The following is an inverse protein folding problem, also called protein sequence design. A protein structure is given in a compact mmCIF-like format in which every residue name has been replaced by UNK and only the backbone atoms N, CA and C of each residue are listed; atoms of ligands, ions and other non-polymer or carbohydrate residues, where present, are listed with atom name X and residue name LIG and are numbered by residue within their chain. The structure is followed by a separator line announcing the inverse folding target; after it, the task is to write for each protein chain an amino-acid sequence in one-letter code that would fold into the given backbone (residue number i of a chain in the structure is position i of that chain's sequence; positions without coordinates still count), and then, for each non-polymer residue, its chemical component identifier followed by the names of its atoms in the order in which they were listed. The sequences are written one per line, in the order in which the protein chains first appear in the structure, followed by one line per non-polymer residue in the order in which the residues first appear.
data_IF_706747295204
#
_entry.id   IF_706747295204
#
_cell.length_a   1.000
_cell.length_b   1.000
_cell.length_c   1.000
_cell.angle_alpha   90.00
_cell.angle_beta   90.00
_cell.angle_gamma   90.00
#
_symmetry.space_group_name_H-M   'P 1'
#
loop_
_entity.id
_entity.type
_entity.pdbx_description
1 polymer ?
#
# COMPACT_ATOMS: atom_id res chain seq x y z
N UNK A 1 5.67 19.59 89.71
CA UNK A 1 5.52 18.93 88.16
C UNK A 1 5.54 19.40 86.83
N UNK A 2 6.87 20.18 86.99
CA UNK A 2 7.70 19.45 86.28
C UNK A 2 8.15 19.25 84.55
N UNK A 3 8.25 19.89 83.94
CA UNK A 3 9.65 20.83 83.96
C UNK A 3 9.59 21.50 82.36
N UNK A 4 8.29 22.58 81.94
CA UNK A 4 8.93 23.27 81.69
C UNK A 4 10.16 24.48 82.06
N UNK A 5 10.78 25.43 81.36
CA UNK A 5 11.94 26.42 81.51
C UNK A 5 13.31 26.11 81.84
N UNK A 6 13.91 27.19 81.26
CA UNK A 6 15.51 27.53 81.14
C UNK A 6 15.82 26.76 79.78
N UNK A 7 16.38 27.83 79.12
CA UNK A 7 16.30 30.02 78.71
C UNK A 7 16.15 30.05 77.55
N UNK A 8 15.74 31.07 76.91
CA UNK A 8 15.70 31.95 76.66
C UNK A 8 17.23 32.87 76.14
N UNK A 9 17.25 33.08 75.21
CA UNK A 9 18.50 34.38 74.89
C UNK A 9 19.62 34.73 75.18
N UNK A 10 20.74 35.65 74.62
CA UNK A 10 21.50 36.26 74.99
C UNK A 10 23.50 35.87 75.55
N UNK A 11 23.90 35.28 73.97
CA UNK A 11 25.43 36.21 73.91
C UNK A 11 25.37 35.91 72.40
N UNK A 12 25.42 37.36 71.82
CA UNK A 12 26.31 37.80 70.10
C UNK A 12 27.43 37.59 70.86
N UNK A 13 28.56 37.96 69.65
CA UNK A 13 29.64 37.82 69.85
C UNK A 13 30.56 37.02 70.20
N UNK A 14 31.17 36.56 68.90
CA UNK A 14 32.85 36.19 69.08
C UNK A 14 33.30 35.86 67.53
N UNK A 15 33.26 37.07 66.57
CA UNK A 15 34.86 37.71 66.03
C UNK A 15 35.26 36.31 65.61
N UNK A 16 35.02 36.28 64.06
CA UNK A 16 36.24 36.67 63.22
C UNK A 16 37.54 36.25 62.91
N UNK A 17 37.69 35.93 61.62
CA UNK A 17 38.44 35.44 61.01
C UNK A 17 39.09 33.74 60.78
N UNK A 18 38.86 33.36 59.99
CA UNK A 18 39.45 33.10 58.86
C UNK A 18 39.39 32.78 57.52
N UNK A 19 39.68 33.79 56.77
CA UNK A 19 39.80 33.89 55.38
C UNK A 19 40.98 32.73 54.66
N UNK A 20 40.54 32.17 53.34
CA UNK A 20 41.03 31.41 52.56
C UNK A 20 41.61 29.89 52.25
N UNK A 21 40.56 29.33 51.82
CA UNK A 21 40.57 28.39 50.74
C UNK A 21 39.58 28.34 49.66
N UNK A 22 40.15 28.05 48.22
CA UNK A 22 39.42 27.87 47.23
C UNK A 22 38.21 26.63 47.00
N UNK A 23 36.98 26.82 46.12
CA UNK A 23 35.90 25.90 46.39
C UNK A 23 35.98 24.95 45.76
N UNK A 24 35.33 23.56 46.09
CA UNK A 24 35.48 22.07 46.09
C UNK A 24 33.72 22.27 45.52
N UNK A 25 33.66 22.05 44.09
CA UNK A 25 32.92 21.87 42.97
C UNK A 25 31.99 20.70 44.01
N UNK A 26 30.89 20.94 44.10
CA UNK A 26 29.50 19.65 43.94
C UNK A 26 28.87 20.68 43.12
N UNK A 27 28.54 19.80 41.45
CA UNK A 27 28.04 19.60 40.76
C UNK A 27 27.49 18.58 41.14
N UNK A 28 25.83 19.26 41.51
CA UNK A 28 24.54 18.39 41.39
C UNK A 28 24.63 18.27 39.54
N UNK A 29 24.75 17.08 39.40
CA UNK A 29 24.31 16.70 38.13
C UNK A 29 23.19 15.99 38.24
N UNK A 30 21.61 16.73 38.14
CA UNK A 30 20.53 16.22 38.04
C UNK A 30 20.83 15.26 37.06
N UNK A 31 21.11 14.54 37.04
CA UNK A 31 20.97 13.04 35.49
C UNK A 31 19.69 13.29 35.64
N UNK A 32 18.76 13.54 34.43
CA UNK A 32 17.62 13.50 33.99
C UNK A 32 18.27 12.74 33.11
N UNK A 33 17.92 11.10 33.25
CA UNK A 33 17.66 10.37 31.83
C UNK A 33 16.31 10.29 31.98
N UNK A 34 16.01 11.26 30.99
CA UNK A 34 15.04 11.31 29.81
C UNK A 34 15.85 9.69 28.76
N UNK A 35 14.78 9.09 28.80
CA UNK A 35 14.66 8.35 27.13
C UNK A 35 14.99 9.35 26.22
N UNK A 36 16.30 9.52 25.72
CA UNK A 36 16.02 9.92 23.92
C UNK A 36 15.36 8.65 23.20
N UNK A 37 14.16 9.28 23.45
CA UNK A 37 13.37 8.23 21.83
C UNK A 37 14.61 7.93 20.84
N UNK A 38 14.58 7.32 20.69
CA UNK A 38 15.63 7.48 19.48
C UNK A 38 14.70 7.42 18.26
N UNK A 39 15.14 8.88 17.61
CA UNK A 39 14.54 9.14 16.64
C UNK A 39 14.80 8.44 15.16
N UNK A 40 13.98 7.79 14.91
CA UNK A 40 14.49 7.21 13.32
C UNK A 40 14.74 8.10 12.57
N UNK A 41 15.85 7.73 11.86
CA UNK A 41 16.20 9.12 10.82
C UNK A 41 15.39 9.08 9.89
N UNK A 42 14.10 9.35 9.52
CA UNK A 42 13.27 9.38 8.21
C UNK A 42 14.12 9.90 7.00
N UNK A 43 14.80 9.29 6.48
CA UNK A 43 15.58 9.89 4.83
C UNK A 43 14.11 10.48 3.91
N UNK A 44 13.90 11.56 4.15
CA UNK A 44 13.21 11.70 3.19
C UNK A 44 13.33 12.10 1.62
N UNK A 45 13.26 11.74 0.39
CA UNK A 45 13.49 12.06 -0.73
C UNK A 45 12.57 12.48 -1.89
N UNK A 46 12.48 13.75 -1.83
CA UNK A 46 11.96 14.44 -3.08
C UNK A 46 12.37 13.87 -4.65
N UNK A 47 11.20 13.74 -5.51
CA UNK A 47 11.30 12.99 -6.71
C UNK A 47 11.02 13.86 -7.67
N UNK A 48 10.87 14.91 -8.34
CA UNK A 48 10.34 15.81 -9.55
C UNK A 48 10.04 15.06 -10.45
N UNK A 49 8.30 15.40 -10.28
CA UNK A 49 7.91 14.41 -11.86
C UNK A 49 7.60 15.59 -12.42
N UNK A 50 8.09 15.84 -13.97
CA UNK A 50 7.69 16.74 -15.02
C UNK A 50 6.62 15.84 -16.31
N UNK A 51 5.21 15.84 -15.53
CA UNK A 51 4.10 14.85 -16.76
C UNK A 51 3.99 15.53 -18.07
N UNK A 52 4.86 17.00 -18.57
CA UNK A 52 4.82 17.18 -19.88
C UNK A 52 6.25 16.48 -20.82
N UNK A 53 6.82 15.75 -20.09
CA UNK A 53 7.77 14.63 -20.60
C UNK A 53 6.86 13.90 -20.87
N UNK A 54 5.91 13.12 -20.37
CA UNK A 54 5.57 11.76 -20.63
C UNK A 54 5.03 11.48 -22.58
N UNK A 55 5.31 10.75 -22.78
CA UNK A 55 5.61 9.99 -24.53
C UNK A 55 4.01 9.93 -24.60
N UNK A 56 3.29 10.09 -26.04
CA UNK A 56 2.52 8.77 -26.68
C UNK A 56 3.34 7.95 -27.32
N UNK A 57 3.49 6.43 -27.18
CA UNK A 57 4.11 5.50 -27.32
C UNK A 57 3.02 4.34 -27.96
N UNK A 58 4.25 3.54 -28.56
CA UNK A 58 3.59 2.30 -28.79
C UNK A 58 3.60 1.30 -27.59
N UNK A 59 2.91 0.67 -27.06
CA UNK A 59 2.92 -0.36 -26.04
C UNK A 59 4.14 -1.08 -25.87
N UNK A 60 4.64 -1.72 -27.15
CA UNK A 60 6.40 -1.92 -27.11
C UNK A 60 7.27 -1.58 -26.51
N UNK A 61 7.24 -0.38 -26.33
CA UNK A 61 7.95 0.78 -26.26
C UNK A 61 8.62 0.65 -24.26
N UNK A 62 7.49 -0.08 -23.67
CA UNK A 62 7.44 0.14 -22.62
C UNK A 62 7.39 -1.69 -22.22
N UNK A 63 6.57 -2.56 -22.66
CA UNK A 63 6.43 -3.78 -22.55
C UNK A 63 6.66 -4.59 -23.52
N UNK A 64 7.40 -5.82 -22.95
CA UNK A 64 7.52 -6.90 -24.32
C UNK A 64 6.81 -8.18 -24.56
N UNK A 65 6.13 -8.24 -23.54
CA UNK A 65 4.57 -9.35 -23.86
C UNK A 65 3.82 -9.05 -22.93
N UNK A 66 2.62 -9.34 -23.24
CA UNK A 66 0.97 -9.93 -22.74
C UNK A 66 0.79 -11.23 -22.72
N UNK A 67 0.70 -11.80 -21.61
CA UNK A 67 0.05 -12.94 -21.19
C UNK A 67 -1.68 -13.07 -20.59
N UNK A 68 -2.15 -13.84 -20.83
CA UNK A 68 -3.29 -14.12 -19.90
C UNK A 68 -3.27 -14.83 -18.87
N UNK A 69 -4.61 -15.15 -18.07
CA UNK A 69 -4.85 -16.02 -17.46
C UNK A 69 -6.64 -15.80 -17.19
N UNK A 70 -7.35 -17.04 -17.49
CA UNK A 70 -8.80 -16.97 -16.87
C UNK A 70 -9.26 -17.93 -15.77
N UNK A 71 -9.58 -16.98 -14.70
CA UNK A 71 -9.80 -17.35 -13.38
C UNK A 71 -11.01 -18.65 -13.94
N UNK A 72 -11.18 -19.66 -13.16
CA UNK A 72 -11.67 -20.57 -13.34
C UNK A 72 -13.16 -20.28 -12.09
N UNK A 73 -14.46 -19.97 -13.00
CA UNK A 73 -15.76 -19.62 -12.42
C UNK A 73 -16.43 -21.09 -11.55
N UNK A 74 -17.02 -20.33 -10.61
CA UNK A 74 -18.06 -21.43 -9.22
C UNK A 74 -18.96 -20.99 -8.79
N UNK A 75 -19.88 -21.52 -9.11
CA UNK A 75 -21.23 -21.12 -8.38
C UNK A 75 -21.13 -20.58 -7.11
N UNK A 76 -20.64 -21.00 -6.06
CA UNK A 76 -20.34 -20.72 -4.64
C UNK A 76 -19.38 -19.68 -4.80
N UNK A 77 -18.18 -19.80 -5.18
CA UNK A 77 -16.92 -18.62 -4.81
C UNK A 77 -16.95 -17.64 -6.16
N UNK A 78 -18.17 -17.10 -6.61
CA UNK A 78 -17.98 -16.20 -7.63
C UNK A 78 -17.88 -15.16 -7.00
N UNK A 79 -16.71 -14.21 -7.73
CA UNK A 79 -15.63 -13.06 -7.47
C UNK A 79 -17.40 -12.05 -7.59
N UNK A 80 -17.82 -11.11 -6.67
CA UNK A 80 -19.22 -9.75 -7.11
C UNK A 80 -18.06 -8.75 -6.92
N UNK A 81 -17.03 -7.88 -6.30
CA UNK A 81 -16.56 -6.97 -6.46
C UNK A 81 -15.38 -7.00 -5.53
N UNK A 82 -14.28 -7.75 -6.72
CA UNK A 82 -12.77 -7.67 -6.06
C UNK A 82 -12.17 -6.52 -5.88
N UNK A 83 -11.11 -6.46 -4.58
CA UNK A 83 -10.84 -5.27 -4.24
C UNK A 83 -9.35 -5.38 -4.23
N UNK A 84 -8.31 -6.17 -4.40
CA UNK A 84 -7.14 -6.45 -3.96
C UNK A 84 -6.91 -7.83 -4.54
N UNK A 85 -5.78 -7.74 -5.56
CA UNK A 85 -4.97 -9.30 -5.47
C UNK A 85 -3.30 -9.49 -5.28
N UNK A 86 -3.38 -10.57 -4.49
CA UNK A 86 -1.95 -11.21 -4.17
C UNK A 86 -1.57 -11.95 -5.06
N UNK A 87 -0.34 -11.86 -6.05
CA UNK A 87 0.58 -12.85 -6.75
C UNK A 87 1.41 -13.27 -5.96
N UNK A 88 1.65 -14.53 -5.69
CA UNK A 88 2.60 -15.13 -5.04
C UNK A 88 3.34 -16.16 -5.56
N UNK A 89 4.43 -17.04 -5.37
CA UNK A 89 4.67 -18.28 -6.16
C UNK A 89 3.62 -19.19 -5.99
N UNK A 90 2.74 -19.77 -5.38
CA UNK A 90 2.30 -21.06 -5.31
C UNK A 90 0.61 -20.23 -5.75
N UNK A 91 -0.37 -19.25 -5.42
CA UNK A 91 -1.27 -18.90 -5.13
C UNK A 91 -1.38 -17.92 -6.40
N UNK A 92 -2.70 -17.72 -6.19
CA UNK A 92 -3.14 -15.87 -7.19
C UNK A 92 -4.72 -16.15 -5.56
N UNK A 93 -4.48 -14.72 -4.97
CA UNK A 93 -5.29 -14.60 -3.61
C UNK A 93 -5.86 -13.96 -4.25
N UNK A 94 -7.45 -13.22 -3.90
CA UNK A 94 -8.15 -12.19 -4.36
C UNK A 94 -9.05 -11.84 -3.21
N UNK A 95 -9.25 -10.51 -2.90
CA UNK A 95 -10.01 -10.30 -1.86
C UNK A 95 -11.13 -9.62 -2.50
N UNK A 96 -12.49 -10.37 -2.16
CA UNK A 96 -13.86 -10.05 -2.59
C UNK A 96 -14.34 -8.85 -1.67
N UNK A 97 -13.94 -7.95 -1.72
CA UNK A 97 -15.56 -7.54 -0.43
C UNK A 97 -17.36 -7.10 -0.92
N UNK A 98 -17.79 -7.81 -2.57
CA UNK A 98 -18.86 -7.88 -2.35
C UNK A 98 -19.23 -9.24 -2.04
N UNK A 99 -18.53 -10.38 -1.60
CA UNK A 99 -18.84 -11.45 -1.14
C UNK A 99 -18.64 -11.81 0.13
N UNK A 100 -17.78 -10.65 0.87
CA UNK A 100 -16.79 -11.23 2.04
C UNK A 100 -16.53 -11.98 1.79
N UNK A 101 -15.36 -12.42 1.26
CA UNK A 101 -14.61 -13.67 1.15
C UNK A 101 -13.06 -13.19 0.74
N UNK A 102 -12.02 -13.94 0.40
CA UNK A 102 -11.20 -14.37 0.06
C UNK A 102 -10.95 -15.90 -0.99
N UNK A 103 -10.59 -15.09 -2.27
CA UNK A 103 -10.69 -16.47 -2.94
C UNK A 103 -9.07 -17.14 -3.36
N UNK A 104 -8.94 -18.29 -3.39
CA UNK A 104 -7.35 -18.84 -3.89
C UNK A 104 -7.16 -19.48 -5.37
N UNK A 105 -6.27 -19.39 -6.16
CA UNK A 105 -6.10 -19.69 -7.19
C UNK A 105 -4.99 -20.45 -7.46
N UNK A 106 -4.15 -21.34 -8.16
CA UNK A 106 -3.01 -21.44 -8.56
C UNK A 106 -2.79 -20.44 -9.73
N UNK A 107 -1.28 -20.72 -9.81
CA UNK A 107 -0.82 -19.83 -10.79
C UNK A 107 -1.60 -19.77 -12.54
N UNK A 108 -2.06 -20.92 -12.76
CA UNK A 108 -2.79 -21.23 -14.26
C UNK A 108 -4.46 -20.66 -14.00
N UNK A 109 -4.66 -19.96 -12.99
CA UNK A 109 -6.36 -19.65 -12.79
C UNK A 109 -7.05 -20.60 -12.15
N UNK A 110 -7.21 -22.12 -11.82
CA UNK A 110 -7.62 -22.65 -11.40
C UNK A 110 -8.10 -22.47 -9.96
N UNK A 111 -9.19 -23.34 -9.36
CA UNK A 111 -9.71 -22.71 -8.29
C UNK A 111 -9.49 -23.59 -7.17
N UNK A 112 -8.42 -23.47 -6.16
CA UNK A 112 -8.05 -23.91 -5.39
C UNK A 112 -9.10 -24.39 -3.99
N UNK A 113 -9.70 -22.87 -3.11
CA UNK A 113 -9.92 -23.10 -2.33
C UNK A 113 -10.34 -21.23 -2.50
N UNK A 114 -11.73 -20.97 -0.80
CA UNK A 114 -12.03 -19.83 -0.71
C UNK A 114 -12.42 -19.93 0.67
N UNK A 115 -12.11 -18.94 1.45
CA UNK A 115 -12.47 -18.34 3.01
C UNK A 115 -13.61 -17.03 2.79
N UNK A 116 -14.55 -17.70 3.44
CA UNK A 116 -15.96 -16.71 3.17
C UNK A 116 -16.35 -16.47 4.57
N UNK A 117 -17.09 -15.62 4.78
CA UNK A 117 -17.96 -15.06 6.61
C UNK A 117 -18.72 -15.91 6.79
N UNK A 118 -18.22 -16.42 7.81
CA UNK A 118 -19.37 -17.59 8.46
C UNK A 118 -19.82 -17.12 10.04
N UNK A 119 -19.58 -16.28 10.80
CA UNK A 119 -19.94 -15.55 11.94
C UNK A 119 -18.65 -15.23 12.99
N UNK A 120 -18.50 -15.22 13.94
CA UNK A 120 -18.00 -14.47 15.73
C UNK A 120 -16.95 -15.60 16.02
N UNK A 121 -17.52 -16.96 15.94
CA UNK A 121 -16.71 -17.82 16.40
C UNK A 121 -15.22 -18.19 15.93
N UNK A 122 -14.50 -18.86 16.63
CA UNK A 122 -12.81 -19.36 16.72
C UNK A 122 -12.69 -19.61 15.00
N UNK A 123 -11.52 -19.02 14.42
CA UNK A 123 -11.35 -19.53 12.81
C UNK A 123 -12.59 -18.52 11.93
N UNK A 124 -13.52 -18.29 12.65
CA UNK A 124 -14.53 -17.40 11.49
C UNK A 124 -14.23 -15.84 11.76
N UNK A 125 -14.89 -15.19 10.59
CA UNK A 125 -14.98 -13.86 10.40
C UNK A 125 -16.41 -13.46 9.88
N UNK A 126 -16.65 -11.84 9.59
CA UNK A 126 -17.70 -11.09 9.08
C UNK A 126 -17.26 -10.48 8.47
N UNK A 127 -16.44 -9.83 7.76
CA UNK A 127 -15.39 -8.60 7.45
C UNK A 127 -14.43 -9.13 6.99
N UNK A 128 -14.34 -8.65 5.44
CA UNK A 128 -12.93 -8.62 4.89
C UNK A 128 -12.46 -7.15 4.89
N UNK A 129 -11.32 -7.14 4.44
CA UNK A 129 -10.79 -5.62 4.29
C UNK A 129 -9.20 -5.29 3.73
N UNK A 130 -8.16 -6.55 4.36
CA UNK A 130 -6.84 -6.88 4.02
C UNK A 130 -6.44 -8.25 4.23
N UNK A 131 -5.32 -8.70 3.61
CA UNK A 131 -5.04 -10.14 3.59
C UNK A 131 -3.79 -9.68 3.32
N UNK A 132 -2.99 -10.91 3.49
CA UNK A 132 -1.23 -11.07 3.07
C UNK A 132 -1.27 -12.77 2.83
N UNK A 133 0.20 -13.32 1.93
CA UNK A 133 0.39 -14.85 1.71
C UNK A 133 1.68 -14.73 2.04
N UNK A 134 1.82 -14.71 3.14
CA UNK A 134 3.40 -14.58 3.78
C UNK A 134 4.61 -16.40 4.18
N UNK A 135 4.98 -16.68 3.12
CA UNK A 135 5.78 -17.85 3.06
C UNK A 135 4.44 -19.17 2.73
N UNK A 136 4.53 -19.75 3.86
CA UNK A 136 3.23 -20.80 4.23
C UNK A 136 1.88 -20.21 4.74
N UNK A 137 2.09 -19.41 4.68
CA UNK A 137 0.45 -18.79 5.58
C UNK A 137 -0.10 -18.14 5.54
N UNK A 138 -1.50 -17.69 4.95
CA UNK A 138 -2.36 -16.66 4.66
C UNK A 138 -3.04 -16.10 6.07
N UNK A 139 -2.80 -14.67 5.87
CA UNK A 139 -3.19 -14.17 7.20
C UNK A 139 -4.43 -13.40 6.52
N UNK A 140 -5.48 -12.99 7.29
CA UNK A 140 -6.58 -12.26 7.12
C UNK A 140 -6.80 -11.53 8.32
N UNK A 141 -7.70 -10.06 7.58
CA UNK A 141 -8.18 -9.36 8.87
C UNK A 141 -9.46 -8.93 8.67
N UNK A 142 -10.05 -8.62 10.08
CA UNK A 142 -11.19 -8.63 10.25
C UNK A 142 -11.83 -7.58 10.73
N UNK A 143 -11.88 -6.38 10.26
CA UNK A 143 -11.82 -5.02 10.75
C UNK A 143 -13.28 -5.21 12.18
N UNK A 144 -14.01 -5.51 11.74
CA UNK A 144 -15.40 -5.63 12.51
C UNK A 144 -15.03 -6.79 13.86
N UNK A 145 -14.67 -7.38 13.75
CA UNK A 145 -14.52 -8.48 14.96
C UNK A 145 -13.06 -8.06 15.61
N UNK A 146 -12.35 -7.12 14.82
CA UNK A 146 -10.82 -6.52 15.34
C UNK A 146 -9.95 -8.14 15.23
N UNK A 147 -9.49 -8.52 14.43
CA UNK A 147 -8.75 -9.63 14.78
C UNK A 147 -7.91 -10.30 13.58
N UNK A 148 -6.89 -10.56 13.31
CA UNK A 148 -6.19 -11.49 12.70
C UNK A 148 -6.40 -12.64 12.51
N UNK A 149 -6.96 -13.56 11.75
CA UNK A 149 -6.70 -14.63 11.07
C UNK A 149 -5.48 -15.42 10.72
N UNK A 150 -5.01 -16.54 11.14
CA UNK A 150 -3.63 -17.30 10.34
C UNK A 150 -4.73 -18.47 9.93
N UNK A 151 -4.12 -18.63 8.14
CA UNK A 151 -4.72 -20.33 7.80
C UNK A 151 -3.15 -20.89 7.34
N UNK A 152 -3.15 -21.69 6.87
CA UNK A 152 -2.08 -22.92 6.05
C UNK A 152 -2.45 -22.14 4.29
N UNK A 153 -1.80 -22.60 3.59
CA UNK A 153 -1.78 -22.52 1.88
C UNK A 153 -2.93 -23.12 1.67
N UNK A 154 -3.49 -24.25 2.33
CA UNK A 154 -4.53 -24.87 2.00
C UNK A 154 -6.14 -24.52 2.39
N UNK A 155 -5.78 -23.39 3.53
CA UNK A 155 -7.35 -23.04 3.83
C UNK A 155 -7.70 -23.59 5.31
N UNK A 156 -6.68 -24.20 5.74
CA UNK A 156 -6.70 -24.49 6.90
C UNK A 156 -6.66 -23.80 8.66
N UNK A 157 -7.09 -23.16 8.96
CA UNK A 157 -7.61 -22.52 10.30
C UNK A 157 -6.33 -22.75 10.84
N UNK A 158 -5.35 -21.96 11.82
CA UNK A 158 -4.68 -22.34 12.45
C UNK A 158 -4.31 -21.67 13.98
N UNK A 159 -4.48 -20.53 13.74
CA UNK A 159 -4.61 -19.34 15.35
C UNK A 159 -5.36 -17.74 14.87
N UNK A 160 -5.85 -17.29 15.81
CA UNK A 160 -6.58 -16.14 15.90
C UNK A 160 -5.74 -15.26 16.71
N UNK A 161 -5.65 -13.70 16.54
CA UNK A 161 -5.09 -12.76 17.56
C UNK A 161 -6.14 -11.63 17.11
N UNK A 162 -6.61 -11.12 18.15
CA UNK A 162 -7.41 -10.10 18.56
C UNK A 162 -6.55 -8.98 19.19
N UNK A 163 -7.22 -7.93 18.48
CA UNK A 163 -6.29 -6.58 18.25
C UNK A 163 -6.78 -5.59 19.51
N UNK A 164 -6.55 -4.35 20.48
CA UNK A 164 -6.65 -3.75 21.22
C UNK A 164 -6.93 -2.51 20.42
N UNK A 165 -6.98 -2.20 19.19
CA UNK A 165 -7.05 -0.90 18.19
C UNK A 165 -7.78 -1.46 17.19
N UNK A 166 -8.89 -0.63 16.17
CA UNK A 166 -9.10 -0.79 15.23
C UNK A 166 -8.40 -0.23 13.99
N UNK A 167 -7.19 -0.71 13.77
CA UNK A 167 -6.41 0.09 12.59
C UNK A 167 -6.38 -0.77 11.19
N UNK A 168 -6.21 -0.29 10.47
CA UNK A 168 -6.70 -0.59 8.83
C UNK A 168 -5.50 -2.14 8.21
N UNK A 169 -4.66 -1.34 6.55
CA UNK A 169 -4.27 -2.38 5.89
C UNK A 169 -2.88 -2.87 7.25
N UNK A 170 -2.32 -4.38 7.29
CA UNK A 170 -1.47 -4.55 8.27
C UNK A 170 -0.42 -5.36 7.42
N UNK A 171 0.97 -5.04 7.90
CA UNK A 171 2.09 -6.21 7.09
C UNK A 171 2.58 -6.54 8.64
N UNK A 172 2.57 -7.89 8.57
CA UNK A 172 3.49 -9.21 9.40
C UNK A 172 4.72 -8.92 9.17
N UNK A 173 5.61 -8.67 10.34
CA UNK A 173 6.98 -8.91 10.05
C UNK A 173 7.60 -10.11 10.76
N UNK A 174 8.80 -10.33 10.86
CA UNK A 174 9.15 -11.42 11.52
C UNK A 174 8.84 -11.07 13.29
N UNK A 175 9.33 -10.03 13.81
CA UNK A 175 9.53 -9.39 15.18
C UNK A 175 8.30 -8.44 15.19
N UNK A 176 7.34 -7.52 14.31
CA UNK A 176 6.13 -7.18 14.49
C UNK A 176 5.09 -7.18 14.05
N UNK A 177 3.85 -6.41 13.74
CA UNK A 177 2.61 -6.33 12.79
C UNK A 177 2.73 -4.75 12.10
N UNK A 178 2.88 -3.87 11.28
CA UNK A 178 2.77 -3.07 11.46
C UNK A 178 1.05 -2.08 11.05
N UNK A 179 0.56 -1.40 11.25
CA UNK A 179 -0.47 -1.30 10.45
C UNK A 179 -0.49 0.23 10.13
N UNK A 180 -1.47 0.56 9.04
CA UNK A 180 -1.99 1.91 8.63
C UNK A 180 -3.27 2.64 9.60
N UNK A 181 -3.01 3.57 10.12
CA UNK A 181 -4.48 4.28 10.94
C UNK A 181 -5.59 4.06 10.11
N UNK A 182 -5.78 4.20 8.70
CA UNK A 182 -6.64 4.70 8.12
C UNK A 182 -7.35 6.25 8.45
N UNK A 183 -6.59 6.80 8.62
CA UNK A 183 -6.90 8.28 8.70
C UNK A 183 -7.30 8.37 10.56
N UNK A 184 -7.56 7.89 11.29
CA UNK A 184 -8.18 7.15 12.67
C UNK A 184 -6.96 7.52 13.82
N UNK A 185 -6.71 8.65 14.29
CA UNK A 185 -6.15 8.56 15.42
C UNK A 185 -6.44 8.71 16.50
N UNK A 186 -7.10 7.98 17.15
CA UNK A 186 -7.21 7.56 18.36
C UNK A 186 -6.46 7.07 19.16
N UNK A 187 -5.18 6.79 18.54
CA UNK A 187 -4.25 6.61 19.58
C UNK A 187 -3.01 7.18 19.23
N UNK A 188 -3.10 8.19 18.66
CA UNK A 188 -2.36 9.55 18.42
C UNK A 188 -1.75 9.81 16.61
N UNK A 189 -1.81 11.18 16.28
CA UNK A 189 -1.69 11.13 15.30
C UNK A 189 -0.61 10.78 14.02
N UNK A 190 -0.59 9.76 13.88
CA UNK A 190 0.38 8.64 13.30
C UNK A 190 -0.41 7.92 12.30
N UNK A 191 0.12 8.23 10.68
CA UNK A 191 0.44 7.81 9.94
C UNK A 191 0.19 5.82 10.00
N UNK A 192 1.28 5.69 10.83
CA UNK A 192 1.87 4.03 10.85
C UNK A 192 1.47 3.68 12.48
N UNK A 193 1.07 2.34 12.38
CA UNK A 193 1.47 1.58 14.08
C UNK A 193 2.23 0.53 14.15
N UNK A 194 3.17 0.65 14.72
CA UNK A 194 3.65 -0.80 14.83
C UNK A 194 3.13 -1.47 16.13
N UNK A 195 2.95 -2.85 16.14
CA UNK A 195 2.59 -3.58 16.88
C UNK A 195 3.60 -4.58 17.53
N UNK A 196 3.81 -4.89 19.17
CA UNK A 196 4.87 -6.08 19.72
C UNK A 196 4.84 -5.83 20.88
N UNK A 197 4.70 -7.12 21.07
CA UNK A 197 4.00 -7.64 22.52
C UNK A 197 2.87 -6.77 23.10
N UNK A 198 1.94 -6.71 22.71
CA UNK A 198 0.40 -5.95 22.88
C UNK A 198 1.09 -4.79 22.84
N UNK A 199 1.62 -4.20 22.52
CA UNK A 199 1.57 -2.97 22.80
C UNK A 199 1.77 -1.99 20.95
N UNK A 200 0.79 -1.39 21.19
CA UNK A 200 1.13 -0.22 19.60
C UNK A 200 2.25 0.85 19.90
N UNK A 201 2.79 0.73 19.12
CA UNK A 201 3.88 2.29 18.89
C UNK A 201 3.38 2.95 17.58
N UNK A 202 3.12 4.21 17.71
CA UNK A 202 2.75 5.45 16.76
C UNK A 202 4.26 5.58 15.66
N UNK A 203 4.14 5.82 14.80
CA UNK A 203 5.59 5.98 14.28
C UNK A 203 5.03 6.69 12.73
N UNK A 204 5.68 7.63 12.07
CA UNK A 204 5.54 9.08 11.11
C UNK A 204 4.40 9.90 11.34
N UNK A 205 4.79 10.44 11.85
CA UNK A 205 3.76 11.87 12.07
C UNK A 205 2.65 12.09 10.88
N UNK A 206 1.23 12.05 11.32
CA UNK A 206 0.46 12.33 10.28
C UNK A 206 -0.02 13.83 10.37
N UNK A 207 -0.28 14.03 8.70
CA UNK A 207 -1.12 15.15 8.34
C UNK A 207 -2.40 14.99 9.24
N UNK A 208 -2.09 16.34 10.25
CA UNK A 208 -4.08 16.18 10.91
C UNK A 208 -5.26 15.80 9.82
N UNK A 209 -4.79 17.18 8.93
CA UNK A 209 -6.08 17.26 8.14
C UNK A 209 -6.48 16.45 7.03
N UNK A 210 -6.18 15.11 7.41
CA UNK A 210 -6.51 13.70 6.70
C UNK A 210 -7.68 13.02 8.33
N UNK A 211 -7.50 13.41 9.18
CA UNK A 211 -8.40 13.07 10.36
C UNK A 211 -9.34 12.66 9.91
N UNK A 212 -10.24 11.45 9.98
CA UNK A 212 -11.31 10.60 9.80
C UNK A 212 -11.77 10.77 8.11
N UNK A 213 -11.02 11.13 7.48
CA UNK A 213 -11.01 10.89 6.08
C UNK A 213 -10.70 9.28 5.59
N UNK A 214 -12.33 9.00 4.94
CA UNK A 214 -12.30 7.51 4.91
C UNK A 214 -11.54 7.05 3.46
N UNK A 215 -10.89 6.25 3.42
CA UNK A 215 -9.44 6.07 2.87
C UNK A 215 -9.94 4.21 1.81
N UNK A 216 -10.14 3.82 0.58
CA UNK A 216 -10.48 2.59 0.38
C UNK A 216 -9.77 2.30 -0.60
N UNK A 217 -8.29 1.90 -0.70
CA UNK A 217 -7.89 1.55 -1.92
C UNK A 217 -7.18 -0.35 -1.90
N UNK A 218 -7.29 -0.20 -3.04
CA UNK A 218 -6.76 -1.75 -3.64
C UNK A 218 -5.60 -2.15 -2.99
N UNK A 219 -4.46 -1.41 -2.77
CA UNK A 219 -3.07 -1.44 -2.26
C UNK A 219 -3.06 -1.30 -0.87
N UNK A 220 -2.66 -2.17 -0.28
CA UNK A 220 -2.31 -1.95 1.27
C UNK A 220 -0.29 -1.65 1.27
N UNK A 221 -0.09 -2.44 2.46
CA UNK A 221 1.33 -2.88 2.62
C UNK A 221 1.80 -3.75 1.30
N UNK A 222 2.46 -3.24 0.27
CA UNK A 222 3.45 -4.28 -0.43
C UNK A 222 4.67 -4.20 -0.72
N UNK A 223 5.46 -5.81 -0.55
CA UNK A 223 6.53 -6.26 -0.71
C UNK A 223 7.16 -6.03 -1.88
N UNK A 224 8.27 -5.75 -1.28
CA UNK A 224 9.45 -5.52 -2.96
C UNK A 224 10.11 -7.23 -2.55
N UNK A 225 9.59 -7.92 -3.32
CA UNK A 225 10.64 -9.42 -3.37
C UNK A 225 11.53 -9.28 -3.84
N UNK A 226 11.91 -8.71 -4.16
CA UNK A 226 13.59 -8.56 -4.47
C UNK A 226 14.15 -8.05 -3.12
N UNK A 227 14.14 -6.77 -2.71
CA UNK A 227 14.76 -6.35 -1.81
C UNK A 227 14.28 -6.37 0.20
N UNK A 228 13.12 -7.23 -0.31
CA UNK A 228 11.96 -7.51 0.95
C UNK A 228 11.31 -6.20 1.70
N UNK A 229 12.00 -5.53 1.42
CA UNK A 229 11.45 -3.87 1.80
C UNK A 229 9.85 -3.51 1.64
N UNK A 230 9.18 -3.27 2.77
CA UNK A 230 7.60 -3.02 3.06
C UNK A 230 7.50 -1.50 2.34
N UNK A 231 6.50 -1.22 1.33
CA UNK A 231 6.38 -0.03 0.75
C UNK A 231 5.05 -0.03 1.20
N UNK A 232 4.46 1.78 1.82
CA UNK A 232 2.68 1.85 1.75
C UNK A 232 2.68 3.09 0.95
N UNK A 233 1.84 3.27 0.10
CA UNK A 233 1.36 4.40 -0.70
C UNK A 233 0.58 5.17 0.09
N UNK A 234 0.57 6.32 0.96
CA UNK A 234 -0.36 7.20 1.62
C UNK A 234 -1.67 7.73 0.58
N UNK A 235 -2.57 7.49 1.33
CA UNK A 235 -4.24 7.92 0.84
C UNK A 235 -3.81 9.27 0.35
N UNK A 236 -4.67 10.24 -0.62
CA UNK A 236 -4.76 11.56 -0.87
C UNK A 236 -3.67 12.31 -0.67
N UNK A 237 -2.19 11.29 -1.12
CA UNK A 237 -1.11 12.26 -0.82
C UNK A 237 -0.77 11.69 -2.27
N UNK A 238 0.64 12.80 -1.87
CA UNK A 238 1.75 11.77 -3.77
C UNK A 238 3.38 11.15 -3.16
N UNK A 239 2.66 10.75 -1.94
CA UNK A 239 4.08 10.04 -0.65
C UNK A 239 3.74 8.65 -0.65
N UNK A 240 5.02 8.38 -0.79
CA UNK A 240 5.32 6.55 -0.45
C UNK A 240 5.88 6.24 0.53
N UNK A 241 5.84 5.52 1.33
CA UNK A 241 6.96 5.34 2.71
C UNK A 241 7.33 4.07 2.59
N UNK A 242 8.95 3.69 2.70
CA UNK A 242 9.62 2.80 2.63
C UNK A 242 10.02 1.97 4.02
N UNK A 243 9.77 0.75 4.37
CA UNK A 243 9.91 0.39 5.53
C UNK A 243 11.33 -0.67 5.04
N UNK A 244 12.22 -0.90 6.37
CA UNK A 244 12.81 -1.96 6.23
C UNK A 244 12.37 -3.64 6.03
N UNK A 245 12.82 -4.54 5.93
CA UNK A 245 12.03 -5.81 5.35
C UNK A 245 11.84 -6.68 7.16
N UNK A 246 12.26 -5.53 8.32
CA UNK A 246 11.92 -5.95 9.42
C UNK A 246 10.79 -4.80 10.16
N UNK A 247 10.29 -3.98 9.26
CA UNK A 247 9.35 -2.69 9.51
C UNK A 247 10.25 -1.78 10.32
N UNK A 248 11.37 -1.44 10.43
CA UNK A 248 11.80 -0.63 11.42
C UNK A 248 12.34 0.55 10.65
N UNK A 249 13.62 0.57 10.09
CA UNK A 249 13.88 1.75 9.52
C UNK A 249 12.82 2.39 8.06
N UNK A 250 12.84 3.57 8.15
CA UNK A 250 12.04 4.45 7.45
C UNK A 250 12.52 5.32 6.68
N UNK A 251 11.86 5.32 5.17
CA UNK A 251 12.13 6.44 4.06
C UNK A 251 10.99 6.72 3.67
N UNK A 252 11.28 7.95 2.95
CA UNK A 252 9.90 8.57 2.76
C UNK A 252 10.32 9.50 1.24
N UNK A 253 9.38 8.57 0.17
CA UNK A 253 9.87 9.54 -0.96
C UNK A 253 8.68 10.68 -1.34
N UNK A 254 8.66 11.79 -1.41
CA UNK A 254 7.31 12.66 -2.26
C UNK A 254 7.69 12.98 -3.68
N UNK A 255 6.94 12.35 -4.47
CA UNK A 255 6.67 12.49 -5.53
C UNK A 255 6.19 13.85 -6.34
N UNK A 256 6.75 14.73 -6.43
CA UNK A 256 6.41 16.22 -6.90
C UNK A 256 6.12 16.88 -8.13
N UNK A 257 4.81 16.88 -8.42
CA UNK A 257 5.06 16.84 -9.93
C UNK A 257 4.17 18.54 -9.82
N UNK A 258 5.06 19.40 -9.30
CA UNK A 258 5.26 20.77 -8.96
C UNK A 258 3.58 21.09 -8.97
N UNK A 259 3.49 22.11 -10.37
CA UNK A 259 2.24 23.07 -10.33
C UNK A 259 1.15 21.84 -10.67
N UNK A 260 1.11 20.46 -11.11
CA UNK A 260 0.06 19.85 -11.75
C UNK A 260 -0.19 19.12 -10.17
N UNK A 261 0.44 19.19 -8.86
CA UNK A 261 0.08 18.72 -7.55
C UNK A 261 -1.37 19.32 -6.91
N UNK A 262 -1.94 18.76 -6.58
CA UNK A 262 -3.38 18.98 -6.03
C UNK A 262 -2.48 19.33 -4.77
N UNK A 263 -3.44 20.72 -3.98
CA UNK A 263 -3.56 20.89 -2.49
C UNK A 263 -3.67 20.43 -1.44
N UNK A 264 -2.91 19.63 -0.82
CA UNK A 264 -3.43 19.40 0.67
C UNK A 264 -4.37 20.39 1.35
N UNK A 265 -4.48 21.35 1.47
CA UNK A 265 -4.96 22.59 2.11
C UNK A 265 -6.48 22.52 1.37
N UNK A 266 -6.32 22.80 0.07
CA UNK A 266 -7.86 22.36 -0.99
C UNK A 266 -8.67 21.24 -0.51
N UNK A 267 -7.71 19.89 -0.51
CA UNK A 267 -8.42 18.62 -0.26
C UNK A 267 -9.21 18.61 1.30
N UNK A 268 -8.54 19.55 2.33
CA UNK A 268 -9.25 19.73 3.73
C UNK A 268 -10.14 20.63 3.46
N UNK A 269 -10.40 21.81 2.81
CA UNK A 269 -11.37 23.01 3.07
C UNK A 269 -12.00 22.30 1.78
N UNK A 270 -12.24 21.62 1.11
CA UNK A 270 -13.56 21.62 0.03
C UNK A 270 -14.04 20.62 0.00
N UNK A 271 -15.58 20.39 -0.31
CA UNK A 271 -15.95 19.17 0.26
C UNK A 271 -15.56 18.44 -0.89
N UNK A 272 -16.02 17.04 -0.85
CA UNK A 272 -15.42 15.75 -1.95
C UNK A 272 -15.93 16.40 -3.38
N UNK A 273 -17.22 16.43 -3.65
CA UNK A 273 -17.28 16.74 -5.22
C UNK A 273 -16.69 17.95 -5.65
N UNK A 274 -16.16 18.90 -4.72
CA UNK A 274 -15.63 19.83 -4.91
C UNK A 274 -14.23 20.01 -5.29
N UNK A 275 -13.79 19.65 -4.89
CA UNK A 275 -11.98 18.99 -4.70
C UNK A 275 -12.06 17.71 -6.26
N UNK A 276 -12.55 16.98 -6.57
CA UNK A 276 -12.89 16.47 -7.44
C UNK A 276 -12.80 17.16 -8.91
N UNK A 277 -14.05 18.13 -9.03
CA UNK A 277 -14.43 18.91 -9.67
C UNK A 277 -12.83 19.70 -10.24
N UNK A 278 -12.41 20.36 -8.83
CA UNK A 278 -11.20 20.89 -9.36
C UNK A 278 -9.96 20.35 -9.74
N UNK A 279 -9.77 18.99 -9.23
CA UNK A 279 -8.77 17.97 -10.16
C UNK A 279 -8.86 17.56 -11.37
N UNK A 280 -10.20 17.98 -11.29
CA UNK A 280 -10.64 17.53 -12.82
C UNK A 280 -10.51 18.66 -13.47
N UNK A 281 -11.06 19.79 -13.40
CA UNK A 281 -10.95 21.15 -14.45
C UNK A 281 -9.36 21.44 -14.31
N UNK A 282 -8.47 21.64 -13.08
CA UNK A 282 -7.28 21.95 -13.68
C UNK A 282 -6.34 21.10 -13.93
N UNK A 283 -6.53 19.71 -14.02
CA UNK A 283 -5.76 18.78 -14.66
C UNK A 283 -4.88 18.68 -13.27
N UNK A 284 -5.12 18.16 -12.03
CA UNK A 284 -4.26 18.16 -11.18
C UNK A 284 -4.11 16.85 -10.84
N UNK A 285 -2.51 16.16 -10.36
CA UNK A 285 -2.63 15.07 -9.22
C UNK A 285 -2.68 15.06 -7.88
N UNK A 286 -4.23 14.15 -7.62
CA UNK A 286 -4.26 14.25 -5.90
C UNK A 286 -3.50 13.20 -5.56
N UNK A 287 -3.02 12.17 -5.97
CA UNK A 287 -2.76 11.09 -5.47
C UNK A 287 -2.17 9.58 -6.25
N UNK A 288 -0.98 9.20 -5.42
CA UNK A 288 -0.83 7.69 -6.80
C UNK A 288 -1.65 6.86 -6.67
N UNK A 289 -2.20 6.17 -8.08
CA UNK A 289 -2.80 5.45 -8.28
C UNK A 289 -2.27 3.60 -8.06
N UNK A 290 -1.09 3.51 -8.38
CA UNK A 290 -0.06 2.38 -8.10
C UNK A 290 1.37 3.06 -7.82
N UNK A 291 2.19 2.01 -7.12
CA UNK A 291 3.29 2.24 -7.26
C UNK A 291 3.96 0.67 -7.05
N UNK A 292 4.65 0.02 -7.31
CA UNK A 292 5.09 -1.35 -7.82
C UNK A 292 6.92 -1.30 -7.64
N UNK A 293 7.08 -1.76 -6.74
CA UNK A 293 8.20 -2.44 -7.21
C UNK A 293 8.76 -3.30 -8.24
N UNK A 294 9.83 -3.43 -9.44
CA UNK A 294 10.36 -4.12 -10.29
C UNK A 294 11.60 -4.54 -9.63
N UNK A 295 12.10 -5.40 -10.86
CA UNK A 295 13.96 -5.97 -10.37
C UNK A 295 14.60 -5.38 -10.61
N UNK A 296 14.24 -4.30 -11.49
CA UNK A 296 15.28 -3.19 -11.91
C UNK A 296 15.14 -1.63 -11.94
N UNK A 297 13.82 -1.26 -11.53
CA UNK A 297 13.47 -0.44 -10.36
C UNK A 297 12.25 -0.43 -10.19
N UNK A 298 11.68 0.69 -10.40
CA UNK A 298 9.89 0.95 -9.73
C UNK A 298 9.04 1.68 -10.64
N UNK A 299 7.46 0.93 -10.76
CA UNK A 299 6.87 1.45 -11.43
C UNK A 299 5.69 2.38 -10.80
N UNK A 300 5.56 3.30 -11.25
CA UNK A 300 4.52 4.26 -10.85
C UNK A 300 3.47 4.98 -11.65
N UNK A 301 1.80 4.73 -11.33
CA UNK A 301 0.94 5.19 -11.85
C UNK A 301 0.33 6.73 -11.04
N UNK A 302 -0.20 7.51 -11.98
CA UNK A 302 -0.42 8.57 -11.29
C UNK A 302 -1.83 8.94 -12.39
N UNK A 303 -2.98 9.82 -12.05
CA UNK A 303 -3.68 10.94 -12.58
C UNK A 303 -3.85 12.00 -13.12
N UNK A 304 -3.44 12.64 -14.01
CA UNK A 304 -3.90 14.16 -14.18
C UNK A 304 -5.26 14.27 -15.02
N UNK A 305 -6.15 14.74 -13.92
CA UNK A 305 -7.18 15.08 -13.50
C UNK A 305 -8.23 13.64 -13.73
N UNK A 306 -9.20 13.29 -14.17
CA UNK A 306 -9.93 12.15 -14.54
C UNK A 306 -9.81 11.21 -15.24
N UNK A 307 -8.72 11.33 -16.12
CA UNK A 307 -8.78 10.57 -17.14
C UNK A 307 -7.14 10.58 -18.14
N UNK A 308 -6.43 11.39 -18.02
CA UNK A 308 -5.19 11.31 -18.20
C UNK A 308 -4.53 10.61 -17.21
N UNK A 309 -3.97 9.75 -17.54
CA UNK A 309 -3.05 8.29 -17.04
C UNK A 309 -1.86 9.20 -17.30
N UNK A 310 -0.70 8.67 -16.64
CA UNK A 310 1.38 8.62 -16.36
C UNK A 310 1.81 7.44 -16.13
N UNK A 311 2.09 6.52 -16.69
CA UNK A 311 3.26 5.72 -16.40
C UNK A 311 4.33 6.19 -16.48
N UNK A 312 5.42 5.91 -14.66
CA UNK A 312 6.54 6.72 -14.67
C UNK A 312 7.26 5.21 -14.55
N UNK A 313 8.48 5.32 -15.17
CA UNK A 313 9.45 4.13 -14.92
C UNK A 313 10.71 4.80 -14.30
N UNK A 314 11.05 4.46 -13.24
CA UNK A 314 11.83 4.94 -12.11
C UNK A 314 13.10 3.90 -11.85
N UNK A 315 14.47 4.15 -11.66
CA UNK A 315 15.65 3.27 -11.90
C UNK A 315 15.34 3.21 -9.89
N UNK A 316 16.43 2.38 -9.94
CA UNK A 316 16.62 2.03 -8.43
C UNK A 316 16.82 3.19 -7.31
N UNK A 317 17.53 3.81 -7.71
CA UNK A 317 17.30 5.62 -7.22
C UNK A 317 16.57 6.45 -7.44
N UNK A 318 15.24 5.81 -7.64
CA UNK A 318 14.13 6.63 -8.11
C UNK A 318 14.09 8.08 -9.15
N UNK A 319 15.10 7.81 -10.04
CA UNK A 319 15.38 8.75 -11.35
C UNK A 319 14.44 7.96 -12.55
N UNK A 320 13.43 9.16 -12.87
CA UNK A 320 12.62 9.48 -14.09
C UNK A 320 13.76 8.31 -14.97
N UNK A 321 13.14 7.19 -15.91
CA UNK A 321 13.91 6.82 -16.73
C UNK A 321 12.99 6.99 -17.94
N UNK A 322 11.60 6.94 -17.75
CA UNK A 322 11.15 6.56 -18.95
C UNK A 322 9.45 7.27 -18.53
N UNK A 323 8.71 7.52 -19.45
CA UNK A 323 7.48 8.24 -18.87
C UNK A 323 6.61 7.89 -20.10
N UNK A 324 5.14 7.57 -20.18
CA UNK A 324 4.14 7.59 -21.09
C UNK A 324 2.80 8.00 -20.74
N UNK A 325 1.93 8.82 -21.66
CA UNK A 325 0.39 9.20 -20.82
C UNK A 325 -0.47 8.37 -22.05
N UNK A 326 0.31 7.88 -22.85
CA UNK A 326 -0.67 6.87 -23.74
C UNK A 326 -0.23 5.69 -24.50
N UNK A 327 -0.89 4.77 -24.91
CA UNK A 327 -0.17 3.56 -25.61
C UNK A 327 -1.30 3.34 -27.02
N UNK A 328 -0.42 3.06 -28.03
CA UNK A 328 -0.91 1.98 -29.02
C UNK A 328 -0.47 0.74 -28.81
N UNK A 329 -1.40 -0.09 -28.69
CA UNK A 329 -1.37 -1.78 -28.03
C UNK A 329 -0.80 -2.02 -29.92
N UNK A 330 0.28 -2.22 -30.31
CA UNK A 330 1.02 -2.39 -31.14
C UNK A 330 1.34 -4.45 -30.74
N UNK A 331 1.12 -4.97 -29.54
CA UNK A 331 1.70 -6.26 -29.33
C UNK A 331 0.84 -6.92 -29.79
N UNK A 332 -0.41 -6.55 -29.20
CA UNK A 332 -1.68 -7.92 -29.80
C UNK A 332 -2.79 -6.57 -29.99
N UNK A 333 -2.70 -5.55 -29.68
CA UNK A 333 -3.88 -4.82 -30.29
C UNK A 333 -5.33 -5.20 -29.63
N UNK A 334 -5.07 -5.54 -28.69
CA UNK A 334 -6.22 -5.86 -27.55
C UNK A 334 -6.47 -4.35 -26.24
N UNK A 335 -7.61 -3.65 -26.29
CA UNK A 335 -7.63 -2.22 -25.58
C UNK A 335 -6.35 -2.55 -24.09
N UNK A 336 -6.16 -1.60 -23.80
CA UNK A 336 -5.68 -1.40 -22.22
C UNK A 336 -6.09 -0.79 -21.02
N UNK A 337 -6.58 -1.53 -20.23
CA UNK A 337 -7.31 -0.78 -19.27
C UNK A 337 -6.63 0.17 -18.28
N UNK A 338 -7.04 1.20 -17.99
CA UNK A 338 -6.22 2.45 -16.92
C UNK A 338 -6.03 2.14 -15.86
N UNK A 339 -6.22 0.96 -15.18
CA UNK A 339 -5.68 0.99 -13.90
C UNK A 339 -5.02 -0.65 -13.66
N UNK A 340 -3.81 -0.49 -13.18
CA UNK A 340 -3.08 -1.43 -12.61
C UNK A 340 -3.86 -2.18 -12.09
N UNK A 341 -3.77 -3.28 -11.78
CA UNK A 341 -4.33 -3.84 -10.27
C UNK A 341 -3.31 -4.82 -9.20
N UNK A 342 -2.63 -4.98 -9.86
CA UNK A 342 -1.54 -5.60 -9.10
C UNK A 342 0.21 -5.53 -9.98
N UNK A 343 0.85 -6.34 -9.33
CA UNK A 343 2.32 -6.69 -10.36
C UNK A 343 2.60 -8.36 -9.71
N UNK A 344 3.88 -8.72 -10.51
CA UNK A 344 4.01 -10.06 -9.88
C UNK A 344 5.54 -10.10 -10.80
N UNK A 345 6.70 -9.92 -9.94
CA UNK A 345 7.72 -9.87 -10.58
C UNK A 345 8.36 -8.73 -11.41
N UNK A 346 8.69 -8.89 -13.10
CA UNK A 346 8.31 -7.70 -13.78
C UNK A 346 7.20 -7.29 -14.54
N UNK A 347 6.07 -8.07 -13.74
CA UNK A 347 4.47 -8.31 -14.85
C UNK A 347 3.73 -7.00 -14.35
N UNK A 348 3.25 -6.04 -15.14
CA UNK A 348 2.49 -5.16 -14.41
C UNK A 348 0.77 -6.08 -15.03
N UNK A 349 0.16 -5.84 -13.40
CA UNK A 349 -1.29 -6.61 -13.55
C UNK A 349 -2.77 -5.95 -13.72
N UNK A 350 -3.42 -6.80 -14.56
CA UNK A 350 -4.88 -5.70 -14.73
C UNK A 350 -5.87 -6.92 -14.22
N UNK A 351 -6.88 -6.71 -13.73
CA UNK A 351 -7.91 -7.49 -13.53
C UNK A 351 -9.41 -6.95 -14.68
N UNK A 352 -9.93 -8.25 -15.39
CA UNK A 352 -10.87 -7.45 -16.17
C UNK A 352 -11.82 -8.39 -16.36
N UNK A 353 -13.08 -7.98 -15.81
CA UNK A 353 -14.31 -8.79 -15.90
C UNK A 353 -14.31 -9.85 -17.28
N UNK A 354 -14.32 -10.78 -17.70
CA UNK A 354 -14.51 -11.66 -18.92
C UNK A 354 -15.11 -11.36 -19.66
N UNK A 355 -16.88 -10.81 -19.53
CA UNK A 355 -17.29 -10.94 -20.57
C UNK A 355 -17.11 -9.08 -20.93
N UNK A 356 -16.47 -8.29 -20.44
CA UNK A 356 -15.91 -7.11 -20.93
C UNK A 356 -14.60 -7.24 -21.67
N UNK A 357 -13.82 -8.27 -21.46
CA UNK A 357 -12.58 -8.77 -22.01
C UNK A 357 -12.93 -9.41 -23.34
N UNK A 358 -14.14 -9.96 -23.39
CA UNK A 358 -15.07 -10.88 -24.78
C UNK A 358 -15.12 -9.91 -25.56
N UNK A 359 -16.04 -8.58 -25.35
CA UNK A 359 -16.68 -7.70 -25.92
C UNK A 359 -15.48 -6.80 -26.37
N UNK A 360 -14.43 -6.70 -25.85
CA UNK A 360 -13.36 -5.92 -26.18
C UNK A 360 -12.89 -6.83 -27.43
N UNK A 361 -12.52 -7.90 -27.35
CA UNK A 361 -11.68 -9.34 -27.91
C UNK A 361 -12.70 -8.78 -29.59
N UNK A 362 -14.42 -9.02 -29.22
CA UNK A 362 -15.16 -9.42 -30.36
C UNK A 362 -14.92 -7.94 -31.33
N UNK A 363 -15.44 -7.00 -31.00
CA UNK A 363 -15.19 -5.60 -31.16
C UNK A 363 -13.92 -5.02 -32.02
N UNK A 364 -12.90 -6.13 -31.87
CA UNK A 364 -11.73 -5.56 -32.52
C UNK A 364 -11.34 -6.64 -33.18
N UNK A 365 -11.51 -7.53 -33.11
CA UNK A 365 -10.89 -8.43 -34.18
C UNK A 365 -12.14 -9.57 -35.17
N UNK A 366 -13.58 -9.28 -34.64
CA UNK A 366 -14.62 -9.99 -35.66
C UNK A 366 -15.18 -8.73 -36.13
N UNK A 367 -15.46 -7.80 -35.48
CA UNK A 367 -16.29 -6.63 -36.02
C UNK A 367 -15.03 -5.73 -37.08
N UNK A 368 -13.51 -6.23 -37.12
CA UNK A 368 -12.82 -5.22 -37.80
C UNK A 368 -11.95 -6.20 -38.36
N UNK A 369 -12.32 -7.16 -39.62
CA UNK A 369 -11.88 -8.22 -40.16
C UNK A 369 -10.40 -7.96 -41.05
N UNK A 370 -9.95 -6.45 -40.56
CA UNK A 370 -8.75 -6.04 -41.33
C UNK A 370 -7.43 -5.94 -40.24
N UNK A 371 -7.77 -6.29 -39.01
CA UNK A 371 -6.60 -6.66 -37.87
C UNK A 371 -5.90 -7.62 -37.81
N UNK A 372 -4.21 -7.99 -38.21
CA UNK A 372 -3.89 -8.84 -38.33
C UNK A 372 -3.87 -9.56 -36.60
N UNK A 373 -4.02 -10.70 -36.66
CA UNK A 373 -3.85 -11.47 -35.46
C UNK A 373 -2.18 -11.33 -34.74
N UNK A 374 -2.03 -11.14 -34.06
CA UNK A 374 -0.61 -11.05 -33.20
C UNK A 374 -0.98 -11.74 -31.90
N UNK A 375 0.55 -12.53 -31.11
CA UNK A 375 0.31 -13.06 -29.71
C UNK A 375 -0.46 -14.09 -29.81
N UNK A 376 -1.09 -14.02 -28.65
CA UNK A 376 -1.48 -15.82 -28.19
C UNK A 376 -3.29 -15.20 -27.73
N UNK A 377 -3.58 -14.10 -28.03
CA UNK A 377 -5.04 -13.80 -27.97
C UNK A 377 -5.93 -14.40 -28.29
N UNK A 378 -5.83 -14.78 -29.83
CA UNK A 378 -6.79 -15.77 -30.32
C UNK A 378 -6.96 -17.00 -29.58
N UNK A 379 -5.31 -18.10 -29.77
CA UNK A 379 -5.44 -19.01 -29.18
C UNK A 379 -6.36 -18.91 -27.76
N UNK A 380 -5.48 -17.95 -26.85
CA UNK A 380 -6.43 -17.80 -25.75
C UNK A 380 -7.99 -18.37 -25.62
N UNK A 381 -8.82 -16.83 -26.38
CA UNK A 381 -10.53 -16.83 -26.79
C UNK A 381 -10.58 -17.95 -27.29
N UNK A 382 -10.30 -18.63 -28.24
CA UNK A 382 -10.77 -19.83 -28.52
C UNK A 382 -10.84 -21.00 -27.89
N UNK A 383 -9.84 -21.07 -27.22
CA UNK A 383 -9.25 -22.40 -25.96
C UNK A 383 -10.74 -22.24 -24.66
N UNK A 384 -10.94 -20.46 -24.70
CA UNK A 384 -11.55 -20.37 -22.97
C UNK A 384 -12.74 -19.65 -23.75
N UNK A 385 -13.43 -19.65 -25.07
CA UNK A 385 -14.69 -19.49 -25.64
C UNK A 385 -16.19 -19.31 -24.81
N UNK A 386 -16.11 -20.19 -24.14
CA UNK A 386 -17.50 -21.03 -23.37
C UNK A 386 -17.45 -20.17 -22.29
N UNK A 387 -16.42 -19.74 -21.17
CA UNK A 387 -15.94 -19.84 -20.25
C UNK A 387 -15.85 -18.05 -19.68
N UNK A 388 -15.40 -17.63 -20.62
CA UNK A 388 -15.71 -16.22 -20.94
C UNK A 388 -16.65 -15.54 -21.06
N UNK A 389 -17.59 -16.15 -21.13
CA UNK A 389 -19.11 -16.00 -21.58
C UNK A 389 -19.75 -16.04 -20.05
N UNK A 390 -19.19 -16.64 -19.06
CA UNK A 390 -19.50 -16.71 -17.58
C UNK A 390 -19.16 -15.58 -17.00
N UNK A 391 -19.71 -14.67 -15.62
CA UNK A 391 -19.39 -13.99 -14.45
C UNK A 391 -18.11 -14.11 -13.96
N UNK A 392 -17.17 -14.18 -14.60
CA UNK A 392 -15.33 -14.58 -14.35
C UNK A 392 -14.64 -13.36 -14.66
N UNK A 393 -13.20 -13.26 -14.22
CA UNK A 393 -12.39 -12.16 -14.47
C UNK A 393 -11.03 -13.15 -15.56
N UNK A 394 -10.44 -12.16 -16.27
CA UNK A 394 -9.22 -12.55 -16.79
C UNK A 394 -8.23 -11.30 -16.24
N UNK A 395 -7.13 -12.12 -15.67
CA UNK A 395 -6.00 -11.34 -15.66
C UNK A 395 -4.89 -11.38 -17.12
N UNK A 396 -4.78 -9.79 -16.80
CA UNK A 396 -3.75 -9.54 -18.09
C UNK A 396 -2.59 -9.11 -17.44
N UNK A 397 -1.51 -9.63 -17.95
CA UNK A 397 -0.17 -9.17 -17.43
C UNK A 397 0.71 -8.29 -18.56
N UNK A 398 1.42 -6.95 -18.21
CA UNK A 398 2.42 -6.83 -19.61
C UNK A 398 3.86 -6.80 -18.78
N UNK A 399 4.69 -7.87 -19.52
CA UNK A 399 5.98 -7.98 -19.42
C UNK A 399 6.74 -6.09 -19.17
N UNK A 400 6.99 -5.67 -18.22
CA UNK A 400 7.87 -4.51 -18.49
C UNK A 400 9.51 -5.27 -19.15
N UNK A 401 9.47 -4.22 -20.07
CA UNK A 401 11.41 -4.18 -20.76
C UNK A 401 12.34 -3.55 -19.35
N UNK A 402 13.37 -4.46 -19.57
CA UNK A 402 14.53 -3.88 -18.85
C UNK A 402 15.05 -2.23 -18.88
N UNK A 403 15.38 -2.33 -20.34
CA UNK A 403 15.42 -1.19 -21.31
C UNK A 403 14.83 0.13 -20.62
N UNK A 404 13.04 0.19 -19.93
CA UNK A 404 12.40 1.61 -19.65
C UNK A 404 13.54 1.79 -18.68
N UNK A 405 14.32 1.03 -17.25
CA UNK A 405 14.93 1.39 -16.46
C UNK A 405 16.28 2.15 -16.87
N UNK A 406 16.96 2.07 -17.75
CA UNK A 406 18.39 2.53 -18.34
C UNK A 406 18.06 3.80 -19.11
N UNK A 407 18.84 4.89 -18.83
CA UNK A 407 19.01 6.07 -19.89
C UNK A 407 19.74 5.82 -21.27
#
# INVERSE_FOLDING_TARGET
MLKHKQYAMDMVVALSNLRRALPFFLICFCFGCGEEKNEESTTAISVPIDLNKSENGNLSDAYQSIDYILLENSDTLSLIRPMKVIMSEGLIGIEDRGGEKYVFYDQKGKLRFGLSASGDGPGEFIRTEDFQVLGESILIKDPYLNKILTFDLNGVFKKEEKLSSILGNFYRTNSSTLFYSKNGFDLGAYYFFRYRKNTFEGIFEADQRLEGKVYSGKDGFVLNPFTKEIIFTIPFETTSVIFSKDGENIRTINFDFGRDQASMEDFHRLNPQQFDERVKNEGLVSEISSFYPLEDGYFLRVFRGEKEFHEIFLDKEFVPTAQFNKYKNDIDYMPIRNLPWFFSENKIGYLIPSFLFLEDYEKKFINNSEVEIKGSIHQFVEENKSELKKDSYVLVFLEVKNSVFRK
#
